data_IF_180306509410
#
_entry.id   IF_180306509410
#
_cell.length_a   1.000
_cell.length_b   1.000
_cell.length_c   1.000
_cell.angle_alpha   90.00
_cell.angle_beta   90.00
_cell.angle_gamma   90.00
#
_symmetry.space_group_name_H-M   'P 1'
#
loop_
_entity.id
_entity.type
_entity.pdbx_description
1 polymer ?
#
# COMPACT_ATOMS: atom_id res chain seq x y z
N UNK A 1 31.27 -14.65 50.64
CA UNK A 1 30.45 -13.71 49.53
C UNK A 1 31.20 -12.87 48.78
N UNK A 2 31.42 -12.70 47.68
CA UNK A 2 31.87 -12.19 46.64
C UNK A 2 31.88 -12.40 45.40
N UNK A 3 30.61 -11.30 44.84
CA UNK A 3 30.21 -11.84 43.76
C UNK A 3 30.95 -12.45 42.38
N UNK A 4 30.83 -13.42 41.98
CA UNK A 4 30.69 -13.50 40.45
C UNK A 4 30.85 -12.70 39.18
N UNK A 5 31.36 -11.55 38.58
CA UNK A 5 31.01 -10.90 37.73
C UNK A 5 31.22 -12.08 36.62
N UNK A 6 29.92 -11.88 36.35
CA UNK A 6 30.08 -12.21 34.79
C UNK A 6 30.63 -11.10 33.87
N UNK A 7 31.53 -11.59 33.16
CA UNK A 7 32.05 -10.33 32.09
C UNK A 7 31.49 -10.75 30.76
N UNK A 8 30.09 -10.19 30.75
CA UNK A 8 29.64 -9.93 29.57
C UNK A 8 30.72 -9.43 28.63
N UNK A 9 31.25 -10.66 27.68
CA UNK A 9 32.16 -10.61 26.38
C UNK A 9 30.81 -9.84 25.32
N UNK A 10 30.57 -8.41 25.53
CA UNK A 10 30.50 -7.91 24.64
C UNK A 10 31.28 -8.23 22.90
N UNK A 11 31.07 -8.49 22.40
CA UNK A 11 31.78 -9.12 21.19
C UNK A 11 32.16 -7.54 20.51
N UNK A 12 33.35 -7.27 20.45
CA UNK A 12 33.87 -6.85 19.22
C UNK A 12 33.56 -6.46 17.69
N UNK A 13 32.30 -6.47 17.77
CA UNK A 13 31.43 -7.01 16.47
C UNK A 13 30.36 -5.72 16.14
N UNK A 14 30.71 -5.00 14.86
CA UNK A 14 30.22 -3.91 14.60
C UNK A 14 28.23 -4.34 15.29
N UNK A 15 27.55 -3.95 16.06
CA UNK A 15 26.04 -3.71 16.55
C UNK A 15 25.10 -3.44 15.15
N UNK A 16 25.45 -3.17 13.91
CA UNK A 16 25.11 -2.95 13.08
C UNK A 16 25.39 -3.98 11.63
N UNK A 17 24.98 -5.22 11.49
CA UNK A 17 24.93 -6.24 10.79
C UNK A 17 23.88 -6.09 10.28
N UNK A 18 24.64 -5.15 8.69
CA UNK A 18 23.41 -4.70 7.87
C UNK A 18 22.44 -6.07 7.13
N UNK A 19 22.71 -7.05 7.11
CA UNK A 19 22.28 -9.06 6.73
C UNK A 19 21.23 -8.82 8.03
N UNK A 20 21.49 -8.76 9.09
CA UNK A 20 20.54 -9.04 10.32
C UNK A 20 19.53 -8.20 9.90
N UNK A 21 19.52 -6.69 9.73
CA UNK A 21 18.71 -6.01 9.69
C UNK A 21 17.97 -6.13 8.48
N UNK A 22 18.34 -6.40 7.42
CA UNK A 22 17.88 -6.80 6.01
C UNK A 22 16.76 -7.95 6.20
N UNK A 23 17.72 -8.83 7.03
CA UNK A 23 16.64 -9.91 7.70
C UNK A 23 15.40 -9.57 8.32
N UNK A 24 15.62 -8.99 9.42
CA UNK A 24 14.58 -8.67 10.44
C UNK A 24 13.55 -7.38 9.71
N UNK A 25 14.09 -6.33 8.67
CA UNK A 25 13.13 -6.41 7.73
C UNK A 25 12.55 -6.75 7.18
N UNK A 26 12.98 -8.30 6.46
CA UNK A 26 12.18 -9.05 5.35
C UNK A 26 11.18 -9.80 6.71
N UNK A 27 11.29 -10.02 7.88
CA UNK A 27 10.67 -10.78 8.68
C UNK A 27 9.44 -10.02 9.34
N UNK A 28 9.59 -8.52 9.59
CA UNK A 28 8.34 -7.58 10.19
C UNK A 28 7.17 -7.66 9.45
N UNK A 29 6.53 -7.58 10.30
CA UNK A 29 4.77 -7.42 9.68
C UNK A 29 5.19 -5.69 8.88
N UNK A 30 4.36 -5.56 7.79
CA UNK A 30 4.19 -4.91 7.25
C UNK A 30 3.20 -4.00 7.86
N UNK A 31 2.80 -2.69 7.82
CA UNK A 31 2.26 -1.55 8.40
C UNK A 31 0.83 -1.70 7.93
N UNK A 32 -0.51 -1.91 8.97
CA UNK A 32 -1.62 -2.19 8.58
C UNK A 32 -2.56 -1.21 9.01
N UNK A 33 -3.64 -0.37 8.55
CA UNK A 33 -3.98 0.51 9.10
C UNK A 33 -5.41 0.65 8.75
N UNK A 34 -6.56 0.80 9.69
CA UNK A 34 -7.79 1.04 9.10
C UNK A 34 -8.10 2.28 9.77
N UNK A 35 -9.50 3.21 8.88
CA UNK A 35 -9.78 4.63 8.75
C UNK A 35 -11.45 4.44 9.24
N UNK A 36 -11.60 4.45 10.16
CA UNK A 36 -12.96 4.82 10.78
C UNK A 36 -13.46 5.94 10.66
N UNK A 37 -14.71 6.20 11.19
CA UNK A 37 -15.44 7.73 11.69
C UNK A 37 -17.05 7.18 10.71
N UNK A 38 -17.64 8.58 10.55
CA UNK A 38 -19.18 9.07 10.58
C UNK A 38 -18.78 8.78 8.72
N UNK A 39 -20.35 8.87 8.16
CA UNK A 39 -20.17 8.96 6.46
C UNK A 39 -19.87 10.47 6.42
N UNK A 40 -18.95 10.98 5.24
CA UNK A 40 -18.85 12.28 5.23
C UNK A 40 -17.78 13.13 5.81
N UNK A 41 -17.09 12.14 6.57
CA UNK A 41 -15.76 12.74 7.31
C UNK A 41 -14.64 12.83 6.40
N UNK A 42 -14.71 12.26 5.34
CA UNK A 42 -13.03 12.49 4.89
C UNK A 42 -12.12 11.20 4.54
N UNK A 43 -13.02 9.80 5.12
CA UNK A 43 -12.06 8.82 5.49
C UNK A 43 -10.98 8.44 4.47
N UNK A 44 -11.62 8.82 2.97
CA UNK A 44 -11.57 7.88 1.65
C UNK A 44 -10.10 9.26 1.33
N UNK A 45 -10.35 10.40 1.53
CA UNK A 45 -9.23 11.35 1.50
C UNK A 45 -7.93 11.17 2.04
N UNK A 46 -8.47 10.68 3.45
CA UNK A 46 -7.41 10.71 3.83
C UNK A 46 -6.51 9.57 4.18
N UNK A 47 -7.22 8.20 3.73
CA UNK A 47 -6.44 7.15 3.43
C UNK A 47 -5.84 6.97 2.27
N UNK A 48 -6.10 7.16 0.83
CA UNK A 48 -5.35 7.88 0.13
C UNK A 48 -4.21 8.30 0.43
N UNK A 49 -4.29 9.35 0.73
CA UNK A 49 -2.92 10.16 1.18
C UNK A 49 -2.15 9.16 2.17
N UNK A 50 -2.85 8.71 3.16
CA UNK A 50 -1.72 7.81 3.81
C UNK A 50 -1.46 6.85 3.10
N UNK A 51 -1.63 6.14 2.67
CA UNK A 51 -1.44 4.83 1.17
C UNK A 51 -0.31 5.07 0.61
N UNK A 52 -0.15 6.67 -0.02
CA UNK A 52 0.80 7.37 -0.90
C UNK A 52 1.75 7.35 0.01
N UNK A 53 1.34 8.29 1.15
CA UNK A 53 2.94 8.74 1.99
C UNK A 53 3.53 7.01 2.85
N UNK A 54 2.77 6.02 3.22
CA UNK A 54 3.65 4.84 3.58
C UNK A 54 4.20 3.82 2.53
N UNK A 55 3.51 4.12 1.31
CA UNK A 55 3.66 3.08 -0.03
C UNK A 55 2.68 2.13 0.81
N UNK A 56 1.52 1.90 1.04
CA UNK A 56 0.66 0.60 1.93
C UNK A 56 -0.32 0.93 0.40
N UNK A 57 -1.09 -0.31 0.09
CA UNK A 57 -1.80 -0.52 -0.99
C UNK A 57 -3.03 0.03 -0.19
N UNK A 58 -3.90 1.15 -1.08
CA UNK A 58 -5.09 1.48 -0.17
C UNK A 58 -6.33 0.20 -0.63
N UNK A 59 -7.11 0.43 0.45
CA UNK A 59 -8.06 -0.85 -0.39
C UNK A 59 -9.46 -0.05 0.41
N UNK A 60 -10.50 -0.27 -0.75
CA UNK A 60 -11.48 0.22 -0.80
C UNK A 60 -12.38 -0.13 -1.77
N UNK A 61 -13.99 -0.63 -1.25
CA UNK A 61 -14.94 -1.29 -2.22
C UNK A 61 -14.77 -0.91 -3.73
N UNK A 62 -14.82 0.55 -3.88
CA UNK A 62 -15.13 0.90 -5.32
C UNK A 62 -13.61 0.64 -6.36
N UNK A 63 -12.14 0.68 -5.47
CA UNK A 63 -10.66 0.21 -6.21
C UNK A 63 -11.00 -1.07 -6.72
N UNK A 64 -11.06 -1.75 -5.36
CA UNK A 64 -11.73 -3.35 -5.40
C UNK A 64 -11.79 -3.73 -6.29
N UNK A 65 -13.03 -3.58 -6.59
CA UNK A 65 -13.89 -4.02 -7.85
C UNK A 65 -13.53 -3.13 -9.48
N UNK A 66 -13.33 -2.02 -9.24
CA UNK A 66 -12.69 -1.74 -10.31
C UNK A 66 -11.64 -2.17 -11.14
N UNK A 67 -10.13 -2.74 -9.99
CA UNK A 67 -9.17 -3.53 -9.96
C UNK A 67 -9.35 -4.89 -10.48
N UNK A 68 -10.71 -5.46 -9.76
CA UNK A 68 -10.88 -6.69 -10.68
C UNK A 68 -11.41 -6.68 -11.52
N UNK A 69 -12.35 -5.93 -12.00
CA UNK A 69 -12.67 -5.49 -13.65
C UNK A 69 -11.99 -5.52 -14.47
N UNK A 70 -10.74 -4.22 -14.33
CA UNK A 70 -9.62 -4.23 -15.60
C UNK A 70 -9.03 -5.01 -15.44
N UNK A 71 -8.88 -6.21 -14.32
CA UNK A 71 -7.61 -7.41 -14.67
C UNK A 71 -8.65 -8.63 -14.94
N UNK A 72 -10.07 -8.56 -15.25
CA UNK A 72 -10.77 -9.58 -16.07
C UNK A 72 -10.20 -10.39 -15.10
N UNK A 73 -10.59 -10.47 -13.43
CA UNK A 73 -11.22 -11.61 -12.50
C UNK A 73 -12.32 -12.71 -12.62
N UNK A 74 -12.33 -13.73 -12.27
CA UNK A 74 -13.66 -13.91 -12.01
C UNK A 74 -14.60 -13.35 -11.39
N UNK A 75 -14.26 -12.70 -10.30
CA UNK A 75 -15.33 -11.87 -9.50
C UNK A 75 -15.37 -10.65 -10.01
N UNK A 76 -14.12 -10.02 -11.28
CA UNK A 76 -14.10 -8.55 -11.99
C UNK A 76 -15.39 -9.02 -13.41
N UNK A 77 -15.74 -10.05 -13.88
CA UNK A 77 -16.45 -10.93 -14.76
C UNK A 77 -17.71 -10.46 -14.64
N UNK A 78 -18.29 -11.33 -13.35
CA UNK A 78 -19.54 -11.24 -12.33
C UNK A 78 -19.62 -9.70 -12.58
N UNK A 79 -19.02 -9.11 -11.65
CA UNK A 79 -19.47 -7.77 -10.99
C UNK A 79 -19.70 -6.94 -12.66
N UNK A 80 -18.96 -6.85 -13.73
CA UNK A 80 -19.11 -6.82 -14.76
C UNK A 80 -20.52 -7.05 -15.40
N UNK A 81 -21.34 -8.35 -15.89
CA UNK A 81 -21.92 -8.72 -15.86
C UNK A 81 -23.43 -8.41 -15.54
N UNK A 82 -23.19 -8.51 -14.09
CA UNK A 82 -24.29 -7.75 -12.88
C UNK A 82 -24.82 -5.91 -13.55
N UNK A 83 -23.48 -5.58 -13.80
CA UNK A 83 -23.47 -3.51 -13.89
C UNK A 83 -24.59 -3.78 -15.37
N UNK A 84 -23.93 -4.68 -16.16
CA UNK A 84 -24.22 -4.49 -17.63
C UNK A 84 -25.91 -4.86 -17.42
N UNK A 85 -26.58 -5.93 -16.80
CA UNK A 85 -27.65 -6.20 -16.20
C UNK A 85 -28.49 -5.11 -15.67
N UNK A 86 -27.75 -3.71 -15.06
CA UNK A 86 -28.23 -2.91 -14.53
C UNK A 86 -28.53 -3.20 -12.86
N UNK A 87 -27.86 -4.26 -12.76
CA UNK A 87 -28.12 -4.95 -11.50
C UNK A 87 -27.20 -4.24 -10.68
N UNK A 88 -27.24 -4.11 -8.95
CA UNK A 88 -26.08 -3.65 -8.18
C UNK A 88 -25.37 -4.99 -7.59
N UNK A 89 -24.14 -4.57 -7.19
CA UNK A 89 -23.41 -5.79 -7.11
C UNK A 89 -23.62 -6.16 -5.48
N UNK A 90 -23.72 -7.27 -5.19
CA UNK A 90 -24.42 -7.39 -3.86
C UNK A 90 -22.87 -7.58 -2.61
N UNK A 91 -23.24 -7.69 -1.89
CA UNK A 91 -22.26 -6.60 -0.67
C UNK A 91 -21.85 -8.17 0.20
N UNK A 92 -21.87 -8.84 -0.42
CA UNK A 92 -21.35 -10.56 -0.09
C UNK A 92 -19.79 -10.69 -1.21
N UNK A 93 -20.31 -10.66 -2.60
CA UNK A 93 -19.55 -9.97 -3.52
C UNK A 93 -18.06 -8.92 -3.09
N UNK A 94 -18.44 -7.97 -2.90
CA UNK A 94 -17.81 -6.88 -1.99
C UNK A 94 -16.86 -7.43 -1.18
N UNK A 95 -17.20 -7.84 -0.16
CA UNK A 95 -16.80 -8.64 0.97
C UNK A 95 -15.88 -9.30 0.64
N UNK A 96 -15.79 -10.51 -0.18
CA UNK A 96 -15.50 -11.48 -0.99
C UNK A 96 -14.04 -10.67 -1.29
N UNK A 97 -14.07 -10.01 -2.14
CA UNK A 97 -13.36 -9.05 -3.24
C UNK A 97 -11.78 -8.26 -2.23
N UNK A 98 -12.69 -7.81 -0.94
CA UNK A 98 -12.16 -6.79 0.40
C UNK A 98 -11.46 -7.84 0.83
N UNK A 99 -11.75 -9.00 1.28
CA UNK A 99 -10.84 -9.61 2.29
C UNK A 99 -9.99 -10.96 1.25
N UNK A 100 -9.86 -11.29 -0.10
CA UNK A 100 -9.20 -11.55 -1.04
C UNK A 100 -7.90 -10.47 -1.46
N UNK A 101 -8.66 -9.30 -1.76
CA UNK A 101 -7.66 -8.05 -2.10
C UNK A 101 -6.49 -8.03 -0.39
N UNK A 102 -7.02 -8.20 1.13
CA UNK A 102 -5.84 -8.42 2.11
C UNK A 102 -4.82 -8.66 2.13
N UNK A 103 -5.30 -10.48 1.72
CA UNK A 103 -4.49 -12.05 1.28
C UNK A 103 -3.56 -11.50 0.23
N UNK A 104 -3.51 -10.73 -0.37
CA UNK A 104 -2.98 -10.72 -1.45
C UNK A 104 -1.61 -10.23 -1.65
N UNK A 105 -0.20 -10.83 -2.26
CA UNK A 105 1.24 -10.74 -1.86
C UNK A 105 1.75 -9.54 -1.70
N UNK A 106 0.78 -8.39 -2.71
CA UNK A 106 1.25 -7.35 -2.29
C UNK A 106 0.81 -6.60 -1.24
N UNK A 107 0.21 -7.22 -0.67
CA UNK A 107 -0.45 -6.63 1.17
C UNK A 107 0.56 -6.93 1.90
N UNK A 108 0.90 -8.60 1.64
CA UNK A 108 1.72 -9.31 2.61
C UNK A 108 3.05 -8.53 2.31
N UNK A 109 3.58 -7.67 1.43
CA UNK A 109 5.19 -6.74 1.73
C UNK A 109 4.61 -5.37 1.97
N UNK A 110 3.53 -4.52 1.21
CA UNK A 110 3.58 -3.27 1.22
C UNK A 110 2.44 -2.57 2.23
N UNK A 111 1.98 -3.79 3.09
CA UNK A 111 0.88 -3.39 3.93
C UNK A 111 -0.13 -2.76 3.71
N UNK A 112 -1.45 -2.52 4.18
CA UNK A 112 -2.53 -1.55 3.57
C UNK A 112 -3.16 -0.35 4.21
N UNK A 113 -3.96 0.03 3.51
CA UNK A 113 -4.84 1.29 4.55
C UNK A 113 -6.29 1.04 3.85
N UNK A 114 -7.10 0.55 4.94
CA UNK A 114 -8.61 0.60 4.54
C UNK A 114 -9.61 0.83 5.03
N UNK A 115 -10.26 1.22 3.79
CA UNK A 115 -11.12 2.52 4.25
C UNK A 115 -12.39 1.56 3.84
N UNK A 116 -13.89 1.90 4.75
CA UNK A 116 -14.94 1.80 4.45
C UNK A 116 -15.40 -0.06 4.33
N UNK A 117 -14.38 -0.76 5.15
CA UNK A 117 -15.20 -2.14 5.59
C UNK A 117 -14.24 -1.99 7.46
N UNK A 118 -15.56 -1.75 8.71
CA UNK A 118 -16.86 -2.71 8.05
C UNK A 118 -17.81 -1.55 7.76
N UNK A 119 -18.88 -1.69 6.76
CA UNK A 119 -19.82 -1.42 6.00
C UNK A 119 -21.28 -1.27 7.13
N UNK A 120 -21.98 0.17 6.63
CA UNK A 120 -22.96 0.77 7.36
C UNK A 120 -23.57 -0.17 7.14
N UNK A 121 -24.14 -1.15 6.18
CA UNK A 121 -25.05 -1.88 5.37
C UNK A 121 -25.05 -3.48 6.22
N UNK A 122 -26.15 -3.93 6.62
CA UNK A 122 -26.41 -5.27 6.99
C UNK A 122 -26.70 -6.35 6.44
N UNK A 123 -26.96 -5.86 5.01
CA UNK A 123 -27.57 -6.71 3.84
C UNK A 123 -27.36 -8.81 3.75
N UNK A 124 -25.83 -8.22 3.44
CA UNK A 124 -25.13 -9.82 4.05
C UNK A 124 -24.72 -10.26 5.60
N UNK A 125 -24.64 -9.31 6.25
CA UNK A 125 -23.63 -9.47 7.98
C UNK A 125 -23.79 -8.35 8.40
N UNK A 126 -23.93 -8.65 9.36
CA UNK A 126 -24.25 -7.77 10.72
C UNK A 126 -22.44 -7.28 10.86
N UNK A 127 -22.62 -5.71 11.25
CA UNK A 127 -21.65 -4.80 11.99
C UNK A 127 -20.40 -5.86 12.65
N UNK A 128 -21.02 -6.45 13.54
CA UNK A 128 -20.19 -7.18 14.80
C UNK A 128 -19.67 -8.24 13.88
N UNK A 129 -20.33 -8.86 12.89
CA UNK A 129 -19.59 -10.42 12.34
C UNK A 129 -18.49 -9.61 11.72
N UNK A 130 -18.76 -8.11 10.64
CA UNK A 130 -17.63 -7.52 9.82
C UNK A 130 -16.44 -7.28 10.70
N UNK A 131 -16.63 -6.82 11.96
CA UNK A 131 -15.83 -6.09 12.93
C UNK A 131 -14.73 -7.97 13.59
N UNK A 132 -15.81 -9.19 13.70
CA UNK A 132 -15.10 -10.28 13.39
C UNK A 132 -13.97 -10.72 13.07
N UNK A 133 -14.42 -10.61 11.46
CA UNK A 133 -13.75 -10.75 9.87
C UNK A 133 -12.56 -9.90 10.30
N UNK A 134 -12.37 -8.78 10.96
CA UNK A 134 -11.64 -7.57 11.07
C UNK A 134 -9.97 -8.22 12.25
N UNK A 135 -10.81 -8.49 12.99
CA UNK A 135 -9.96 -9.38 14.10
C UNK A 135 -9.32 -10.66 13.80
N UNK A 136 -10.01 -11.64 12.80
CA UNK A 136 -9.56 -12.55 12.32
C UNK A 136 -8.85 -12.71 11.37
N UNK A 137 -8.74 -11.05 10.69
CA UNK A 137 -7.46 -11.07 9.05
C UNK A 137 -6.09 -11.92 10.04
N UNK A 138 -4.98 -12.54 8.92
CA UNK A 138 -4.30 -12.77 9.12
C UNK A 138 -2.99 -11.67 9.54
N UNK A 139 -2.94 -10.87 8.70
CA UNK A 139 -2.72 -9.42 9.14
C UNK A 139 -3.69 -8.69 9.89
N UNK A 140 -3.57 -8.12 11.23
CA UNK A 140 -4.45 -7.64 11.39
C UNK A 140 -3.95 -6.63 11.56
N UNK A 141 -4.67 -5.13 11.55
CA UNK A 141 -4.20 -3.93 11.87
C UNK A 141 -3.62 -3.94 12.83
N UNK A 142 -2.63 -2.64 13.03
CA UNK A 142 -1.74 -2.23 13.79
C UNK A 142 -1.94 -1.12 14.50
N UNK A 143 -2.47 -0.12 13.35
CA UNK A 143 -3.15 1.18 14.01
C UNK A 143 -5.31 1.13 13.39
N UNK A 144 -5.75 1.75 14.49
CA UNK A 144 -7.47 2.01 14.28
C UNK A 144 -7.08 3.86 14.37
N UNK A 145 -7.22 4.57 13.09
CA UNK A 145 -7.34 5.85 13.27
C UNK A 145 -9.13 6.18 13.13
N UNK A 146 -9.23 7.22 14.01
CA UNK A 146 -10.81 7.56 14.36
C UNK A 146 -10.90 8.64 14.21
N UNK A 147 -11.43 9.22 12.56
CA UNK A 147 -11.68 10.52 12.93
C UNK A 147 -13.38 10.98 13.40
N UNK A 148 -12.90 12.06 14.32
CA UNK A 148 -14.18 12.63 15.11
C UNK A 148 -14.68 14.12 14.14
N UNK A 149 -15.58 14.05 14.22
CA UNK A 149 -16.33 15.55 13.28
C UNK A 149 -17.49 15.53 14.23
N UNK A 150 -18.12 16.86 14.34
CA UNK A 150 -19.20 17.06 14.63
C UNK A 150 -20.41 16.73 13.72
N UNK A 151 -21.83 16.13 14.12
CA UNK A 151 -22.90 15.83 13.08
C UNK A 151 -23.55 17.24 12.06
N UNK A 152 -23.30 18.17 12.34
CA UNK A 152 -23.52 19.17 12.30
C UNK A 152 -23.27 19.39 10.87
N UNK A 153 -21.07 19.50 11.31
CA UNK A 153 -20.36 19.49 9.79
C UNK A 153 -20.59 18.77 9.06
N UNK A 154 -20.70 17.08 9.55
CA UNK A 154 -20.54 16.28 8.34
C UNK A 154 -22.20 16.75 7.63
N UNK A 155 -23.01 16.66 8.08
CA UNK A 155 -24.29 17.25 7.62
C UNK A 155 -24.06 18.39 6.56
N UNK A 156 -23.56 19.61 6.66
CA UNK A 156 -23.35 20.28 5.85
C UNK A 156 -22.40 19.99 4.69
N UNK A 157 -21.17 19.25 5.18
CA UNK A 157 -20.26 18.51 4.18
C UNK A 157 -20.87 17.93 2.97
N UNK A 158 -21.85 17.06 3.57
CA UNK A 158 -22.55 15.86 2.64
C UNK A 158 -23.62 16.75 1.67
N UNK A 159 -24.65 17.36 2.34
CA UNK A 159 -25.48 18.39 1.52
C UNK A 159 -24.42 19.34 0.35
N UNK A 160 -23.29 19.44 0.99
CA UNK A 160 -22.29 20.37 -0.43
C UNK A 160 -21.99 19.77 -1.42
N UNK A 161 -22.13 18.33 -1.28
CA UNK A 161 -21.30 17.82 -2.60
C UNK A 161 -21.89 17.76 -3.87
N UNK A 162 -21.75 17.96 -4.58
CA UNK A 162 -22.12 17.43 -5.69
C UNK A 162 -21.62 16.41 -6.70
N UNK A 163 -21.73 15.43 -7.58
CA UNK A 163 -21.16 14.44 -8.54
C UNK A 163 -21.32 14.97 -9.97
N UNK A 164 -20.09 15.04 -10.53
CA UNK A 164 -20.29 14.65 -12.21
C UNK A 164 -21.08 13.54 -12.50
N UNK A 165 -21.67 13.76 -13.70
CA UNK A 165 -22.55 12.62 -14.02
C UNK A 165 -21.58 11.61 -15.07
N UNK A 166 -21.19 12.20 -15.92
CA UNK A 166 -20.27 11.52 -16.16
C UNK A 166 -18.80 10.50 -15.91
N UNK A 167 -17.78 11.18 -14.96
CA UNK A 167 -16.60 10.79 -14.12
C UNK A 167 -17.16 10.44 -12.92
N UNK A 168 -18.42 10.47 -12.59
CA UNK A 168 -18.80 10.07 -11.31
C UNK A 168 -17.85 10.87 -9.81
N UNK A 169 -16.71 11.88 -10.39
CA UNK A 169 -15.83 12.85 -9.28
C UNK A 169 -16.85 13.39 -8.39
N UNK A 170 -16.92 13.26 -7.19
CA UNK A 170 -17.33 14.36 -6.16
C UNK A 170 -16.63 15.97 -5.87
N UNK A 171 -17.42 16.51 -6.10
CA UNK A 171 -16.74 18.06 -5.85
C UNK A 171 -17.54 18.58 -4.49
N UNK A 172 -16.98 19.28 -3.71
CA UNK A 172 -17.21 19.88 -2.33
C UNK A 172 -17.75 21.45 -2.78
N UNK A 173 -18.16 22.14 -1.76
CA UNK A 173 -18.63 23.55 -1.76
C UNK A 173 -17.98 24.43 -1.78
N UNK A 174 -16.97 24.14 -1.29
CA UNK A 174 -15.86 25.09 -2.01
C UNK A 174 -14.68 25.48 -3.44
N UNK A 175 -15.29 23.97 -3.77
CA UNK A 175 -14.68 23.97 -5.22
C UNK A 175 -15.38 23.67 -6.55
N UNK A 176 -17.21 24.16 -6.06
CA UNK A 176 -17.80 24.73 -6.84
C UNK A 176 -18.91 25.82 -6.76
N UNK A 177 -19.01 26.19 -5.56
CA UNK A 177 -19.70 27.55 -5.28
C UNK A 177 -19.28 28.73 -5.58
N UNK A 178 -19.84 29.26 -6.59
CA UNK A 178 -18.90 30.57 -6.90
C UNK A 178 -18.84 31.74 -5.90
N UNK A 179 -20.04 31.68 -4.59
CA UNK A 179 -19.43 33.05 -3.91
C UNK A 179 -18.60 32.52 -2.68
N UNK A 180 -17.97 31.32 -2.89
CA UNK A 180 -17.35 30.53 -1.69
C UNK A 180 -15.58 30.68 -2.24
N UNK A 181 -15.76 30.76 -3.91
CA UNK A 181 -14.71 30.84 -4.52
C UNK A 181 -13.76 31.93 -4.49
N UNK A 182 -14.83 32.65 -4.76
CA UNK A 182 -14.55 34.09 -4.76
C UNK A 182 -13.94 34.50 -3.59
N UNK A 183 -15.01 34.53 -2.37
CA UNK A 183 -14.30 34.56 -0.94
C UNK A 183 -12.98 34.07 -0.59
N UNK A 184 -12.56 33.00 -0.97
CA UNK A 184 -10.93 32.71 -0.75
C UNK A 184 -10.43 33.53 -1.91
N UNK A 185 -10.29 34.10 -2.87
CA UNK A 185 -9.71 34.47 -3.87
C UNK A 185 -9.51 35.80 -3.29
N UNK A 186 -10.22 36.61 -2.64
CA UNK A 186 -10.33 37.62 -1.84
C UNK A 186 -8.98 37.67 -0.87
N UNK A 187 -9.40 36.42 0.21
CA UNK A 187 -8.59 36.03 1.27
C UNK A 187 -6.96 35.79 1.00
N UNK A 188 -7.08 35.08 -0.09
CA UNK A 188 -5.56 34.79 -0.79
C UNK A 188 -4.93 36.15 -1.45
N UNK A 189 -5.55 37.30 -1.84
CA UNK A 189 -5.18 38.28 -2.48
C UNK A 189 -4.68 39.44 -1.21
N UNK A 190 -5.45 39.03 0.01
CA UNK A 190 -5.22 39.62 1.57
C UNK A 190 -3.75 39.16 2.17
N UNK A 191 -3.60 38.03 1.69
CA UNK A 191 -2.57 37.37 2.65
C UNK A 191 -1.24 37.14 1.72
N UNK A 192 -0.91 37.55 0.64
CA UNK A 192 -0.08 37.36 -0.23
C UNK A 192 0.52 39.43 -0.30
N UNK A 193 -0.72 40.50 -0.12
CA UNK A 193 -0.16 41.88 0.14
C UNK A 193 0.41 41.74 1.72
N UNK A 194 0.45 41.10 2.44
CA UNK A 194 0.92 41.12 3.82
C UNK A 194 2.34 40.00 4.26
N UNK A 195 2.48 39.15 3.46
CA UNK A 195 3.55 38.31 3.29
C UNK A 195 4.24 38.03 2.13
N UNK A 196 5.75 38.95 1.83
CA UNK A 196 6.80 38.65 1.02
C UNK A 196 7.59 37.22 1.73
N UNK A 197 7.92 36.79 1.21
CA UNK A 197 7.94 34.93 1.66
C UNK A 197 7.42 33.80 2.52
N UNK A 198 6.62 33.28 1.72
CA UNK A 198 6.53 31.66 2.37
C UNK A 198 6.17 30.96 0.90
N UNK A 199 7.33 30.21 0.58
CA UNK A 199 7.05 29.33 -0.36
C UNK A 199 6.10 28.37 -0.42
N UNK A 200 5.17 28.42 -1.04
CA UNK A 200 3.64 27.40 -1.22
C UNK A 200 3.98 26.95 -2.42
N UNK A 201 5.16 26.24 -3.25
CA UNK A 201 5.03 26.09 -4.52
C UNK A 201 4.97 24.26 -4.36
N UNK A 202 4.29 23.88 -3.39
CA UNK A 202 3.98 22.28 -3.79
C UNK A 202 2.35 21.60 -3.55
N UNK A 203 1.53 22.17 -4.09
CA UNK A 203 0.08 21.71 -4.07
C UNK A 203 -0.63 21.86 -5.46
N UNK A 204 -0.19 21.85 -6.70
CA UNK A 204 -1.29 21.89 -7.82
C UNK A 204 -0.68 20.76 -8.71
N UNK A 205 0.04 19.89 -8.42
CA UNK A 205 0.43 18.41 -9.16
C UNK A 205 -0.26 17.62 -9.01
N UNK A 206 -1.40 17.62 -8.53
CA UNK A 206 -2.30 15.93 -8.73
C UNK A 206 -3.43 16.60 -9.29
N UNK A 207 -4.42 17.17 -9.35
CA UNK A 207 -5.82 17.83 -10.23
C UNK A 207 -5.34 17.48 -12.17
N UNK A 208 -5.58 17.04 -12.61
CA UNK A 208 -5.31 17.16 -14.34
C UNK A 208 -5.40 18.14 -14.14
N UNK A 209 -4.06 19.20 -15.12
CA UNK A 209 -4.03 19.93 -16.03
C UNK A 209 -4.85 20.43 -16.96
N UNK A 210 -6.33 20.75 -16.74
CA UNK A 210 -7.36 21.19 -17.25
C UNK A 210 -7.46 22.89 -17.08
N UNK A 211 -7.52 23.70 -18.58
CA UNK A 211 -7.90 24.79 -18.68
C UNK A 211 -8.63 25.33 -18.08
N UNK A 212 -8.43 26.72 -17.57
CA UNK A 212 -9.67 27.52 -16.05
C UNK A 212 -10.76 27.29 -17.25
N UNK A 213 -11.00 27.26 -18.02
CA UNK A 213 -12.11 27.92 -19.14
C UNK A 213 -13.11 26.54 -19.50
N UNK A 214 -12.38 25.50 -19.43
CA UNK A 214 -13.21 24.15 -18.80
C UNK A 214 -13.83 24.01 -17.78
N UNK A 215 -13.15 24.38 -16.67
CA UNK A 215 -13.69 24.47 -15.36
C UNK A 215 -14.97 24.98 -15.04
N UNK A 216 -15.22 26.38 -15.60
CA UNK A 216 -16.84 26.88 -15.61
C UNK A 216 -17.85 26.37 -16.08
N UNK A 217 -17.41 25.15 -17.53
CA UNK A 217 -18.76 24.93 -18.26
C UNK A 217 -19.30 23.48 -17.70
N UNK A 218 -18.13 22.89 -17.22
CA UNK A 218 -18.38 21.68 -16.24
C UNK A 218 -19.86 21.44 -14.70
N UNK A 219 -19.32 23.14 -14.37
CA UNK A 219 -20.07 23.27 -12.87
C UNK A 219 -21.61 23.40 -13.03
N UNK A 220 -22.17 23.58 -13.80
CA UNK A 220 -23.17 23.75 -14.22
C UNK A 220 -23.71 22.11 -14.14
N UNK A 221 -23.01 21.18 -14.56
CA UNK A 221 -23.68 20.14 -15.35
C UNK A 221 -23.40 18.96 -14.42
N UNK A 222 -23.49 19.83 -12.77
CA UNK A 222 -23.01 19.05 -11.70
C UNK A 222 -23.86 18.68 -10.81
N UNK A 223 -24.32 17.59 -10.77
CA UNK A 223 -25.86 16.65 -10.12
C UNK A 223 -25.64 16.43 -8.38
N UNK A 224 -26.81 16.57 -7.80
CA UNK A 224 -26.99 16.18 -6.35
C UNK A 224 -27.32 14.57 -6.40
N UNK A 225 -26.75 14.33 -5.73
CA UNK A 225 -27.41 12.92 -5.44
C UNK A 225 -28.72 12.78 -4.30
N UNK A 226 -29.34 11.23 -4.32
CA UNK A 226 -30.31 11.09 -3.29
C UNK A 226 -29.61 11.36 -2.14
N UNK A 227 -28.76 10.93 -2.07
CA UNK A 227 -27.87 10.69 -0.46
C UNK A 227 -27.54 11.83 -0.05
N UNK A 228 -27.01 12.77 -1.04
CA UNK A 228 -26.62 14.32 -0.23
C UNK A 228 -27.50 15.32 0.08
N UNK A 229 -29.12 15.06 0.15
CA UNK A 229 -29.89 15.92 0.89
C UNK A 229 -29.48 15.89 1.97
N UNK A 230 -30.04 16.94 3.12
CA UNK A 230 -29.80 16.58 4.43
C UNK A 230 -30.79 15.84 5.16
N UNK A 231 -31.43 15.35 4.40
CA UNK A 231 -32.64 14.98 5.37
C UNK A 231 -31.94 13.35 5.25
N UNK A 232 -31.36 13.31 4.53
CA UNK A 232 -30.65 11.78 4.48
C UNK A 232 -29.59 11.20 4.54
N UNK A 233 -28.37 12.55 4.86
CA UNK A 233 -27.45 12.80 5.46
C UNK A 233 -27.40 12.97 7.15
N UNK A 234 -28.89 13.09 7.83
CA UNK A 234 -28.72 12.83 8.93
C UNK A 234 -29.34 11.67 9.36
N UNK A 235 -30.25 11.24 8.38
CA UNK A 235 -30.80 9.87 8.49
C UNK A 235 -29.69 8.82 8.34
N UNK A 236 -28.67 8.94 7.75
CA UNK A 236 -27.40 8.07 7.18
C UNK A 236 -26.14 7.86 8.56
N UNK A 237 -25.95 9.37 9.44
CA UNK A 237 -25.10 9.72 10.72
C UNK A 237 -25.97 9.47 11.90
N UNK A 238 -27.59 9.04 11.64
CA UNK A 238 -28.28 8.39 12.21
C UNK A 238 -27.73 6.70 12.85
N UNK A 239 -28.07 6.16 11.42
CA UNK A 239 -28.08 5.07 11.50
C UNK A 239 -26.44 4.44 11.78
N UNK A 240 -25.52 5.28 11.43
CA UNK A 240 -24.62 5.07 12.32
C UNK A 240 -23.96 5.29 13.20
N UNK A 241 -24.63 6.02 14.17
CA UNK A 241 -24.92 6.04 15.59
C UNK A 241 -25.16 4.84 16.19
N UNK A 242 -26.46 4.44 15.78
CA UNK A 242 -27.45 3.44 16.43
C UNK A 242 -26.87 1.65 15.85
N UNK A 243 -26.06 1.58 14.82
CA UNK A 243 -25.61 0.09 14.41
C UNK A 243 -24.26 -0.29 14.59
N UNK A 244 -23.24 1.24 14.42
CA UNK A 244 -22.03 0.94 13.83
C UNK A 244 -21.32 1.45 15.44
N UNK A 245 -21.62 2.46 15.98
CA UNK A 245 -20.80 2.95 16.98
C UNK A 245 -20.45 1.95 18.22
N UNK A 246 -21.15 1.49 18.91
CA UNK A 246 -21.14 0.16 19.48
C UNK A 246 -20.22 -0.79 19.29
N UNK A 247 -19.98 -1.76 18.49
CA UNK A 247 -19.02 -2.53 17.82
C UNK A 247 -18.09 -1.89 17.53
N UNK A 248 -17.36 -0.71 16.73
CA UNK A 248 -16.64 -0.22 16.86
C UNK A 248 -16.06 0.53 18.06
N UNK A 249 -16.66 0.85 19.10
CA UNK A 249 -15.66 1.48 20.99
C UNK A 249 -15.57 -0.07 21.17
N UNK A 250 -16.19 -0.92 20.98
CA UNK A 250 -15.89 -2.51 21.43
C UNK A 250 -14.45 -2.48 20.83
N UNK A 251 -14.53 -2.77 19.29
CA UNK A 251 -12.96 -2.75 18.52
C UNK A 251 -11.94 -2.02 19.19
N UNK A 252 -12.07 -0.99 19.32
CA UNK A 252 -11.45 0.36 20.15
C UNK A 252 -10.77 -0.33 21.15
N UNK A 253 -11.28 -0.44 22.21
CA UNK A 253 -11.13 -0.95 23.86
C UNK A 253 -10.60 -1.78 23.82
N UNK A 254 -10.71 -3.26 22.87
CA UNK A 254 -9.58 -4.44 23.01
C UNK A 254 -8.08 -4.21 22.55
N UNK A 255 -8.04 -2.48 21.63
CA UNK A 255 -6.75 -2.37 21.38
C UNK A 255 -5.64 -1.67 22.58
N UNK A 256 -4.78 -1.55 21.78
CA UNK A 256 -3.82 -0.91 22.98
C UNK A 256 -4.16 0.56 22.86
N UNK A 257 -3.95 1.56 23.64
CA UNK A 257 -4.77 3.09 23.81
C UNK A 257 -3.55 3.30 22.41
N UNK A 258 -2.40 3.04 22.44
CA UNK A 258 -1.14 3.91 21.56
C UNK A 258 -1.49 3.32 20.43
N UNK A 259 -2.14 2.37 19.90
CA UNK A 259 -2.77 1.82 18.48
C UNK A 259 -3.47 2.72 17.92
N UNK A 260 -4.21 3.58 18.96
CA UNK A 260 -5.67 4.71 18.39
C UNK A 260 -5.20 5.65 18.47
N UNK A 261 -5.64 6.19 16.94
CA UNK A 261 -5.21 7.38 16.37
C UNK A 261 -6.46 8.13 16.03
N UNK A 262 -6.59 9.26 16.96
CA UNK A 262 -7.84 9.63 16.99
C UNK A 262 -8.02 11.24 16.66
N UNK A 263 -8.39 11.53 15.24
CA UNK A 263 -8.66 13.29 14.50
C UNK A 263 -9.49 14.02 14.35
N UNK A 264 -9.13 14.78 14.37
CA UNK A 264 -10.03 15.72 14.21
C UNK A 264 -10.32 16.52 12.55
N UNK A 265 -11.53 16.02 12.26
CA UNK A 265 -11.92 16.24 11.00
C UNK A 265 -12.18 17.41 10.27
N UNK A 266 -12.10 18.33 11.04
CA UNK A 266 -12.40 19.92 10.70
C UNK A 266 -10.88 20.40 10.27
N UNK A 267 -9.67 19.65 10.88
CA UNK A 267 -8.19 19.90 10.32
C UNK A 267 -7.86 19.55 9.25
N UNK A 268 -6.91 19.92 7.94
CA UNK A 268 -6.25 19.74 7.10
C UNK A 268 -5.69 18.79 7.09
N UNK A 269 -5.98 17.96 6.17
CA UNK A 269 -5.29 15.91 6.15
C UNK A 269 -3.61 15.95 6.12
N UNK A 270 -3.21 17.55 6.28
CA UNK A 270 -1.17 17.72 6.27
C UNK A 270 -1.17 17.96 7.70
N UNK A 271 -1.33 18.61 8.10
CA UNK A 271 -1.28 18.71 9.82
C UNK A 271 -1.80 17.80 11.04
N UNK A 272 -2.24 17.08 10.71
CA UNK A 272 -2.29 15.30 11.37
C UNK A 272 -1.81 14.61 11.22
N UNK A 273 -0.96 14.70 9.96
CA UNK A 273 0.25 13.66 9.78
C UNK A 273 1.55 14.36 10.34
N UNK A 274 1.84 15.14 10.51
CA UNK A 274 3.28 16.17 10.94
C UNK A 274 3.25 15.95 11.99
N UNK A 275 1.96 15.99 12.76
CA UNK A 275 2.13 15.95 14.93
C UNK A 275 2.54 14.60 15.16
N UNK A 276 2.43 13.58 14.39
CA UNK A 276 2.60 12.09 15.22
C UNK A 276 3.93 11.72 14.47
N UNK A 277 4.52 12.24 12.99
CA UNK A 277 5.13 11.56 12.65
C UNK A 277 6.43 11.89 12.99
N UNK A 278 7.56 12.64 14.22
CA UNK A 278 8.10 12.39 14.87
C UNK A 278 8.83 11.14 15.47
N UNK A 279 7.68 10.45 15.24
CA UNK A 279 8.16 8.93 16.22
C UNK A 279 8.34 8.01 15.27
N UNK A 280 7.65 8.11 13.79
CA UNK A 280 6.79 6.63 12.69
C UNK A 280 8.10 7.02 11.52
N UNK A 281 9.06 7.18 11.87
CA UNK A 281 10.15 6.62 10.55
C UNK A 281 9.75 5.58 9.39
N UNK A 282 9.07 6.44 8.48
CA UNK A 282 8.79 5.69 6.92
C UNK A 282 9.67 4.72 6.80
N UNK A 283 9.71 3.46 6.55
CA UNK A 283 10.66 2.35 6.12
C UNK A 283 10.82 2.45 4.80
N UNK A 284 12.04 3.05 3.70
CA UNK A 284 11.96 3.34 2.33
C UNK A 284 11.63 2.26 1.63
N UNK A 285 10.12 1.52 1.46
CA UNK A 285 9.41 0.64 0.19
C UNK A 285 9.75 0.90 -1.04
N UNK A 286 10.83 1.79 -1.49
CA UNK A 286 10.77 2.70 -2.70
C UNK A 286 11.63 1.57 -3.80
N UNK A 287 10.69 1.22 -4.55
CA UNK A 287 11.33 0.46 -6.37
C UNK A 287 11.28 1.37 -7.19
N UNK A 288 12.61 1.34 -7.70
CA UNK A 288 13.16 2.37 -8.56
C UNK A 288 13.23 0.56 -9.96
N UNK A 289 12.32 1.26 -10.78
CA UNK A 289 12.79 0.20 -12.19
C UNK A 289 13.43 0.87 -12.95
N UNK A 290 14.48 0.53 -13.44
CA UNK A 290 15.43 1.34 -14.24
C UNK A 290 14.97 0.95 -15.58
N UNK A 291 14.39 1.38 -16.85
CA UNK A 291 13.85 0.99 -18.09
C UNK A 291 14.90 2.29 -18.98
N UNK A 292 16.15 1.36 -19.15
CA UNK A 292 17.16 2.37 -20.04
C UNK A 292 17.68 1.12 -20.45
N UNK A 293 17.47 1.48 -22.37
CA UNK A 293 18.23 1.03 -23.12
C UNK A 293 19.72 1.33 -23.01
N UNK A 294 21.23 0.17 -23.00
CA UNK A 294 22.39 0.13 -22.42
C UNK A 294 22.83 -0.80 -23.28
N UNK A 295 24.20 -0.62 -24.01
CA UNK A 295 24.39 -1.79 -24.80
C UNK A 295 25.75 -2.35 -24.21
N UNK A 296 26.54 -2.23 -22.74
CA UNK A 296 27.55 -2.88 -21.91
C UNK A 296 27.71 -2.78 -20.71
N UNK A 297 27.69 -4.02 -20.19
CA UNK A 297 27.52 -4.92 -18.79
C UNK A 297 28.57 -4.06 -17.72
N UNK A 298 29.61 -3.06 -18.01
CA UNK A 298 30.40 -3.05 -17.16
C UNK A 298 29.91 -1.35 -16.62
N UNK A 299 29.37 -0.25 -17.97
CA UNK A 299 28.54 1.12 -17.44
C UNK A 299 27.48 1.17 -16.90
N UNK A 300 26.93 -0.01 -16.35
CA UNK A 300 25.30 0.37 -15.97
C UNK A 300 25.26 0.51 -14.68
N UNK A 301 26.28 0.52 -13.75
CA UNK A 301 26.58 0.73 -12.27
C UNK A 301 27.28 2.04 -12.37
N UNK A 302 27.57 2.24 -13.40
CA UNK A 302 28.70 4.17 -12.96
C UNK A 302 27.30 5.02 -13.50
N UNK A 303 26.31 4.84 -14.36
CA UNK A 303 25.62 5.59 -15.44
C UNK A 303 24.39 5.52 -14.39
N UNK A 304 24.00 4.23 -13.28
CA UNK A 304 22.89 4.07 -12.34
C UNK A 304 23.86 4.95 -11.17
N UNK A 305 24.75 4.53 -10.78
CA UNK A 305 24.95 5.67 -9.39
C UNK A 305 25.04 7.28 -10.08
N UNK A 306 25.05 7.71 -11.07
CA UNK A 306 24.20 9.11 -11.80
C UNK A 306 22.80 9.38 -11.62
N UNK A 307 21.96 8.17 -11.52
CA UNK A 307 20.70 8.52 -11.74
C UNK A 307 19.86 8.52 -10.42
N UNK A 308 19.15 8.86 -10.46
CA UNK A 308 18.57 8.90 -8.71
C UNK A 308 18.95 8.38 -7.49
N UNK A 309 19.79 9.34 -7.22
CA UNK A 309 19.83 8.27 -5.33
C UNK A 309 18.77 8.02 -4.79
N UNK A 310 18.66 7.26 -3.79
CA UNK A 310 18.21 6.99 -3.18
C UNK A 310 18.08 8.20 -2.03
N UNK A 311 18.95 8.40 -1.54
CA UNK A 311 19.74 9.82 -1.18
C UNK A 311 20.81 10.42 -1.33
N UNK A 312 21.29 11.89 -1.18
CA UNK A 312 22.00 12.62 -1.47
C UNK A 312 23.36 11.75 -1.47
N UNK A 313 23.48 10.85 -0.31
CA UNK A 313 24.85 10.12 0.09
C UNK A 313 24.77 8.65 -0.68
N UNK A 314 23.69 7.86 -0.59
CA UNK A 314 23.29 6.74 -0.97
C UNK A 314 23.40 6.26 -2.01
N UNK A 315 24.24 5.60 -2.33
CA UNK A 315 24.86 4.57 -3.65
C UNK A 315 24.13 2.99 -3.73
N UNK A 316 23.91 2.68 -5.10
CA UNK A 316 23.16 2.04 -5.52
C UNK A 316 24.35 0.71 -5.21
N UNK A 317 23.80 -0.48 -4.46
CA UNK A 317 24.54 -1.78 -3.90
C UNK A 317 24.32 -2.56 -4.88
N UNK A 318 25.40 -3.59 -5.12
CA UNK A 318 24.96 -4.92 -5.58
C UNK A 318 24.12 -5.66 -4.71
N UNK A 319 23.69 -6.90 -4.94
CA UNK A 319 23.08 -7.58 -4.43
C UNK A 319 23.68 -8.49 -4.08
N UNK A 320 23.37 -9.89 -3.20
CA UNK A 320 23.95 -10.75 -3.09
C UNK A 320 23.96 -12.36 -4.06
N UNK A 321 22.38 -11.86 -5.14
CA UNK A 321 22.29 -12.72 -5.90
C UNK A 321 23.04 -12.14 -7.65
N UNK A 322 23.79 -11.25 -7.15
CA UNK A 322 24.63 -10.89 -8.71
C UNK A 322 23.69 -10.24 -9.84
N UNK A 323 24.11 -10.97 -10.96
CA UNK A 323 23.37 -11.34 -12.16
C UNK A 323 22.37 -12.42 -12.39
N UNK A 324 22.34 -13.43 -11.15
CA UNK A 324 21.42 -14.08 -11.40
C UNK A 324 19.67 -13.55 -10.89
N UNK A 325 18.88 -14.01 -11.58
CA UNK A 325 17.36 -13.73 -10.88
C UNK A 325 16.93 -14.38 -9.83
N UNK A 326 16.67 -14.15 -8.71
CA UNK A 326 16.23 -14.26 -7.62
C UNK A 326 14.99 -15.05 -7.78
N UNK A 327 14.05 -14.97 -8.67
CA UNK A 327 12.38 -15.19 -9.00
C UNK A 327 13.00 -17.02 -9.56
N UNK A 328 13.79 -16.76 -10.67
CA UNK A 328 14.27 -17.81 -11.00
C UNK A 328 14.93 -18.66 -10.53
N UNK A 329 15.64 -17.83 -9.52
CA UNK A 329 16.50 -19.00 -8.57
C UNK A 329 15.52 -19.98 -7.61
N UNK A 330 14.54 -18.57 -7.21
CA UNK A 330 13.67 -19.85 -6.35
C UNK A 330 12.52 -21.23 -7.09
N UNK A 331 12.43 -20.99 -8.20
CA UNK A 331 11.71 -21.91 -8.90
C UNK A 331 13.32 -23.64 -9.16
N UNK A 332 14.62 -23.19 -8.61
CA UNK A 332 15.75 -23.81 -9.01
C UNK A 332 16.30 -23.17 -10.41
N UNK A 333 16.48 -22.69 -11.37
CA UNK A 333 16.51 -22.54 -12.13
C UNK A 333 17.80 -21.45 -12.07
N UNK A 334 18.77 -21.66 -12.82
CA UNK A 334 19.97 -20.58 -12.49
C UNK A 334 19.69 -19.89 -14.17
N UNK A 335 18.79 -18.65 -14.16
CA UNK A 335 18.72 -17.34 -14.99
C UNK A 335 19.45 -16.72 -14.47
N UNK A 336 20.39 -15.96 -15.71
CA UNK A 336 21.05 -14.40 -15.62
C UNK A 336 20.23 -13.34 -16.40
N UNK A 337 19.71 -12.49 -15.54
CA UNK A 337 18.92 -11.14 -15.97
C UNK A 337 19.46 -10.37 -16.67
N UNK A 338 18.42 -9.84 -17.41
CA UNK A 338 18.38 -9.07 -18.02
C UNK A 338 18.70 -7.52 -17.44
N UNK A 339 20.04 -6.72 -17.91
CA UNK A 339 20.30 -5.61 -17.25
C UNK A 339 18.94 -4.86 -17.55
N UNK A 340 18.24 -4.49 -18.46
CA UNK A 340 17.10 -3.64 -18.57
C UNK A 340 15.85 -3.89 -17.81
N UNK A 341 15.85 -5.22 -16.91
CA UNK A 341 14.95 -5.58 -16.16
C UNK A 341 15.58 -5.30 -14.73
N UNK A 342 16.03 -4.44 -14.42
CA UNK A 342 16.50 -3.87 -13.29
C UNK A 342 16.16 -3.43 -12.15
N UNK A 343 16.12 -3.96 -11.23
CA UNK A 343 15.11 -3.03 -9.87
C UNK A 343 16.09 -3.00 -8.86
N UNK A 344 15.61 -1.75 -8.11
CA UNK A 344 15.90 -1.62 -6.54
C UNK A 344 15.42 -2.11 -5.33
N UNK A 345 15.71 -2.46 -4.79
CA UNK A 345 14.75 -2.99 -3.54
C UNK A 345 16.21 -3.17 -2.23
N UNK A 346 15.92 -2.28 -0.64
CA UNK A 346 16.87 -1.95 0.53
C UNK A 346 18.02 -1.63 -0.07
N UNK A 347 17.87 -0.78 -0.53
CA UNK A 347 19.44 -0.10 -1.65
C UNK A 347 20.06 -1.12 -2.20
N UNK A 348 19.96 -2.45 -2.40
CA UNK A 348 20.60 -3.21 -3.14
C UNK A 348 19.75 -3.80 -4.36
N UNK A 349 20.67 -3.74 -6.06
CA UNK A 349 19.68 -4.07 -7.11
C UNK A 349 19.78 -5.55 -7.41
N UNK A 350 18.56 -6.20 -8.38
CA UNK A 350 18.34 -6.96 -8.46
C UNK A 350 18.15 -7.06 -10.04
N UNK A 351 18.40 -8.07 -10.70
CA UNK A 351 18.92 -8.24 -12.27
C UNK A 351 17.54 -9.34 -12.35
N UNK A 352 16.71 -9.02 -13.09
CA UNK A 352 15.67 -10.19 -13.31
C UNK A 352 15.60 -10.38 -15.20
N UNK A 353 15.19 -12.06 -15.18
CA UNK A 353 15.15 -12.50 -16.49
C UNK A 353 13.91 -11.85 -16.96
N UNK A 354 12.86 -12.10 -16.80
CA UNK A 354 11.61 -11.57 -17.49
C UNK A 354 10.52 -10.72 -16.62
N UNK A 355 10.18 -9.89 -17.59
CA UNK A 355 8.97 -9.44 -17.01
C UNK A 355 7.79 -9.71 -16.03
N UNK A 356 8.12 -10.99 -16.30
CA UNK A 356 6.82 -11.67 -15.51
C UNK A 356 7.64 -11.93 -13.90
N UNK A 357 8.60 -12.08 -13.81
CA UNK A 357 9.86 -11.95 -12.61
C UNK A 357 10.18 -10.72 -12.35
N UNK A 358 9.99 -9.68 -12.86
CA UNK A 358 9.92 -8.16 -12.41
C UNK A 358 8.23 -8.29 -11.84
N UNK A 359 7.26 -8.43 -12.14
CA UNK A 359 5.85 -8.21 -11.94
C UNK A 359 5.98 -8.68 -10.15
N UNK A 360 6.35 -9.91 -10.66
CA UNK A 360 6.36 -11.35 -9.33
C UNK A 360 7.31 -10.43 -8.09
N UNK A 361 8.47 -10.17 -8.50
CA UNK A 361 9.52 -9.55 -7.74
C UNK A 361 8.90 -8.26 -7.34
N UNK A 362 8.47 -7.34 -8.12
CA UNK A 362 7.70 -5.79 -6.77
C UNK A 362 6.60 -6.13 -6.43
N UNK A 363 5.47 -7.27 -7.06
CA UNK A 363 4.86 -7.91 -5.75
C UNK A 363 4.95 -8.22 -4.61
N UNK A 364 6.21 -8.88 -4.37
CA UNK A 364 5.81 -9.36 -3.24
C UNK A 364 7.79 -9.98 -3.08
N UNK A 365 8.54 -9.05 -2.90
CA UNK A 365 10.22 -10.02 -2.71
C UNK A 365 10.76 -10.92 -1.97
N UNK A 366 9.44 -10.20 -0.97
CA UNK A 366 9.95 -11.28 0.43
C UNK A 366 10.18 -12.83 0.50
N UNK A 367 9.42 -14.06 -0.47
CA UNK A 367 9.70 -15.38 -0.54
C UNK A 367 10.77 -15.25 -1.62
N UNK A 368 11.51 -14.81 -2.23
CA UNK A 368 12.63 -15.03 -2.76
C UNK A 368 13.83 -14.28 -2.26
N UNK A 369 13.88 -13.71 -1.13
CA UNK A 369 14.91 -13.07 -0.26
C UNK A 369 15.17 -14.02 0.51
N UNK A 370 13.93 -14.96 1.30
CA UNK A 370 13.72 -15.31 2.39
C UNK A 370 14.61 -16.79 2.85
N UNK A 371 15.24 -17.50 3.65
CA UNK A 371 15.06 -18.40 3.62
C UNK A 371 14.28 -19.48 3.22
N UNK A 372 14.59 -20.85 2.55
CA UNK A 372 15.13 -21.35 2.29
C UNK A 372 16.03 -20.87 0.93
N UNK A 373 17.59 -20.42 1.06
CA UNK A 373 17.73 -20.16 -0.16
C UNK A 373 18.03 -21.08 -1.17
N UNK A 374 17.42 -20.94 -2.80
CA UNK A 374 18.02 -22.34 -3.08
C UNK A 374 19.24 -21.94 -3.72
N UNK A 375 20.29 -23.22 -3.42
CA UNK A 375 21.42 -23.14 -3.29
C UNK A 375 21.30 -23.85 -4.88
N UNK A 376 22.23 -23.13 -5.64
CA UNK A 376 22.48 -23.35 -7.02
C UNK A 376 22.79 -24.86 -7.18
N UNK A 377 21.91 -25.39 -8.44
CA UNK A 377 22.45 -27.09 -8.10
C UNK A 377 23.32 -27.23 -8.59
N UNK A 378 24.19 -28.28 -7.88
CA UNK A 378 25.26 -28.74 -7.54
C UNK A 378 25.36 -29.95 -8.84
N UNK A 379 26.03 -29.64 -10.15
CA UNK A 379 26.40 -30.62 -10.88
C UNK A 379 27.54 -31.22 -10.50
N UNK A 380 27.48 -32.75 -10.18
CA UNK A 380 28.36 -33.39 -9.68
C UNK A 380 28.54 -34.56 -11.24
N UNK A 381 30.09 -34.92 -11.38
CA UNK A 381 30.25 -35.74 -12.45
C UNK A 381 30.94 -36.80 -11.76
N UNK A 382 30.78 -37.76 -12.10
CA UNK A 382 31.89 -39.23 -10.82
C UNK A 382 32.38 -39.85 -12.72
N UNK A 383 34.06 -39.51 -12.43
CA UNK A 383 34.24 -40.04 -13.75
C UNK A 383 35.20 -41.68 -12.74
N UNK A 384 35.37 -42.31 -14.03
CA UNK A 384 36.06 -43.81 -13.67
C UNK A 384 36.51 -44.74 -14.67
N UNK A 385 36.97 -45.93 -14.92
CA UNK A 385 37.02 -47.10 -15.60
C UNK A 385 36.11 -48.33 -15.07
N UNK A 386 34.77 -48.69 -16.02
CA UNK A 386 34.34 -49.65 -16.55
C UNK A 386 34.30 -50.36 -15.09
N UNK A 387 32.85 -50.68 -14.44
CA UNK A 387 32.95 -51.11 -13.45
C UNK A 387 33.33 -51.07 -11.75
N UNK A 388 33.95 -49.37 -11.79
CA UNK A 388 34.23 -49.03 -10.75
C UNK A 388 33.27 -48.60 -9.55
N UNK A 389 32.22 -49.18 -10.34
CA UNK A 389 30.90 -48.53 -9.01
C UNK A 389 30.27 -47.31 -9.29
N UNK A 390 31.13 -46.60 -10.22
CA UNK A 390 30.47 -45.66 -10.51
C UNK A 390 29.00 -44.81 -10.29
N UNK A 391 27.88 -45.66 -10.85
CA UNK A 391 26.69 -45.81 -11.08
C UNK A 391 25.53 -46.03 -10.01
N UNK A 392 26.53 -46.33 -8.94
CA UNK A 392 26.43 -46.48 -7.57
C UNK A 392 26.57 -45.57 -6.60
N UNK A 393 28.04 -45.04 -6.97
CA UNK A 393 28.03 -43.79 -6.27
C UNK A 393 27.13 -42.43 -6.67
N UNK A 394 27.16 -42.53 -7.95
CA UNK A 394 25.96 -41.09 -8.44
C UNK A 394 24.63 -41.50 -7.49
N UNK A 395 23.78 -42.66 -7.74
CA UNK A 395 23.07 -43.10 -6.99
C UNK A 395 23.24 -42.59 -5.65
N UNK A 396 23.92 -42.92 -5.16
CA UNK A 396 24.50 -42.86 -3.39
C UNK A 396 24.19 -41.13 -3.17
N UNK A 397 24.92 -40.63 -4.05
CA UNK A 397 25.47 -38.63 -3.32
C UNK A 397 23.64 -37.70 -4.31
N UNK A 398 23.22 -38.96 -4.70
CA UNK A 398 21.84 -38.15 -5.05
C UNK A 398 20.59 -38.41 -4.28
N UNK A 399 20.77 -39.66 -3.65
CA UNK A 399 20.14 -39.87 -2.33
C UNK A 399 20.49 -39.18 -1.34
N UNK A 400 21.28 -38.86 -1.11
CA UNK A 400 21.90 -38.47 -0.02
C UNK A 400 21.65 -36.29 0.19
N UNK A 401 21.56 -36.08 -0.87
CA UNK A 401 21.29 -34.67 -1.42
C UNK A 401 19.85 -34.35 -2.40
N UNK A 402 19.42 -35.27 -1.83
CA UNK A 402 17.72 -35.05 -2.89
C UNK A 402 18.25 -34.53 -4.43
N UNK A 403 19.03 -35.02 -5.06
CA UNK A 403 19.41 -35.24 -6.67
C UNK A 403 19.13 -36.02 -7.10
N UNK A 404 18.88 -35.39 -8.67
CA UNK A 404 18.59 -36.49 -9.63
C UNK A 404 19.65 -37.19 -10.59
N UNK A 405 20.32 -37.84 -10.51
CA UNK A 405 20.52 -39.01 -11.49
C UNK A 405 20.84 -38.75 -12.93
#
# INVERSE_FOLDING_TARGET
>A
MASSEEKQSQPFADIFNEDEAEKSFLLSKPTCLIILGKPGSGKKTLARKLAQIWKCIFIEALEVIQTNIQEKTEYGLKCQELLFKGQSISEELVTEMILKKIESPQVTHFGYVLSGFPSLSEEYMTVSQQVEKIKNLKLKPDFLINIKCSDYDLCQRISGQRQHPDSGQVYQRNQWDPNIIEKHKKKKGQREEDNEEEEDEELEEEQTAEDPLKKSEFLHQLVQRPEDFLENAEKRVGKYKDIMLHPLEDLMAEQDCERIIEVDGNQQPYDLLVAKNKAYVASDKNYICCSCCFNKQGELFRVLSSYQLIARRYRWRRSRWGKACPVALKKGDIVMGNPDLAVSFLGKMYILSSLAALKAFMSNPRPYLLPPMPLPPCKVLVFGPPFSGKTTICNLIAHKYKGKV
#
